data_IF_654600135431
#
_entry.id   IF_654600135431
#
_cell.length_a   1.000
_cell.length_b   1.000
_cell.length_c   1.000
_cell.angle_alpha   90.00
_cell.angle_beta   90.00
_cell.angle_gamma   90.00
#
_symmetry.space_group_name_H-M   'P 1'
#
loop_
_entity.id
_entity.type
_entity.pdbx_description
1 polymer ?
#
# COMPACT_ATOMS: atom_id res chain seq x y z
N UNK A 1 -15.36 21.14 -8.27
CA UNK A 1 -16.38 20.26 -8.82
C UNK A 1 -17.02 19.34 -7.53
N UNK A 2 -15.69 19.10 -6.98
CA UNK A 2 -15.91 17.54 -5.79
C UNK A 2 -17.19 18.32 -5.10
N UNK A 3 -16.60 19.67 -4.57
CA UNK A 3 -17.43 20.55 -3.28
C UNK A 3 -18.48 20.96 -3.53
N UNK A 4 -18.98 21.67 -5.03
CA UNK A 4 -20.18 21.23 -5.39
C UNK A 4 -21.02 19.69 -5.52
N UNK A 5 -20.31 19.31 -5.91
CA UNK A 5 -21.33 17.82 -5.50
C UNK A 5 -21.43 17.73 -4.05
N UNK A 6 -20.42 17.88 -3.27
CA UNK A 6 -21.34 17.48 -1.56
C UNK A 6 -22.51 19.05 -1.12
N UNK A 7 -22.27 20.17 -1.97
CA UNK A 7 -22.83 21.38 -1.55
C UNK A 7 -24.43 21.09 -1.89
N UNK A 8 -24.74 20.10 -3.15
CA UNK A 8 -25.76 20.29 -4.00
C UNK A 8 -26.15 18.56 -4.47
N UNK A 9 -25.59 17.84 -3.81
CA UNK A 9 -25.69 16.37 -4.36
C UNK A 9 -25.67 15.21 -3.07
N UNK A 10 -24.86 15.21 -2.54
CA UNK A 10 -24.60 14.22 -1.36
C UNK A 10 -23.59 14.68 -0.30
N UNK A 11 -24.18 14.71 1.32
CA UNK A 11 -23.51 15.07 1.86
C UNK A 11 -21.96 14.57 1.82
N UNK A 12 -21.10 15.21 2.25
CA UNK A 12 -19.33 15.48 2.58
C UNK A 12 -19.32 13.87 3.38
N UNK A 13 -18.41 12.62 3.32
CA UNK A 13 -18.61 11.69 3.76
C UNK A 13 -17.33 11.71 5.02
N UNK A 14 -18.15 11.60 6.54
CA UNK A 14 -17.32 11.68 7.66
C UNK A 14 -16.17 10.53 7.52
N UNK A 15 -14.88 10.89 8.01
CA UNK A 15 -13.72 10.09 8.12
C UNK A 15 -13.65 9.76 9.57
N UNK A 16 -14.68 9.31 10.09
CA UNK A 16 -14.77 8.54 11.05
C UNK A 16 -14.83 6.65 11.21
N UNK A 17 -13.90 6.16 12.09
CA UNK A 17 -13.43 4.90 12.40
C UNK A 17 -15.04 3.85 11.66
N UNK A 18 -15.67 4.40 12.83
CA UNK A 18 -16.93 3.72 12.66
C UNK A 18 -17.69 3.77 11.11
N UNK A 19 -17.89 5.08 10.94
CA UNK A 19 -18.74 5.22 9.65
C UNK A 19 -17.88 4.72 8.57
N UNK A 20 -16.49 4.52 8.08
CA UNK A 20 -15.57 3.99 7.52
C UNK A 20 -15.68 2.69 7.41
N UNK A 21 -15.95 2.00 8.17
CA UNK A 21 -16.20 0.40 9.04
C UNK A 21 -17.46 -0.21 8.68
N UNK A 22 -18.75 0.57 9.07
CA UNK A 22 -19.70 0.82 8.74
C UNK A 22 -19.96 0.21 7.02
N UNK A 23 -19.30 1.35 5.77
CA UNK A 23 -19.11 1.33 4.80
C UNK A 23 -18.18 0.41 3.95
N UNK A 24 -17.14 0.17 4.47
CA UNK A 24 -15.75 -0.93 3.98
C UNK A 24 -16.94 -2.37 4.20
N UNK A 25 -17.03 -2.75 5.19
CA UNK A 25 -17.73 -4.10 6.07
C UNK A 25 -19.05 -4.67 5.75
N UNK A 26 -19.85 -3.30 4.80
CA UNK A 26 -20.94 -3.47 4.50
C UNK A 26 -21.25 -4.99 3.48
N UNK A 27 -22.17 -5.86 3.65
CA UNK A 27 -22.26 -7.14 2.54
C UNK A 27 -20.84 -8.41 3.40
N UNK A 28 -20.07 -8.47 4.15
CA UNK A 28 -19.64 -8.98 4.82
C UNK A 28 -20.06 -9.55 6.40
N UNK A 29 -19.53 -10.95 6.86
CA UNK A 29 -20.16 -11.18 8.29
C UNK A 29 -18.75 -10.82 9.35
N UNK A 30 -19.01 -10.83 10.09
CA UNK A 30 -18.20 -10.63 11.55
C UNK A 30 -16.62 -11.86 11.32
N UNK A 31 -17.07 -12.88 10.99
CA UNK A 31 -15.65 -14.12 10.45
C UNK A 31 -15.04 -13.67 9.22
N UNK A 32 -15.57 -12.87 8.61
CA UNK A 32 -14.70 -12.50 7.24
C UNK A 32 -13.63 -11.22 7.68
N UNK A 33 -13.73 -11.06 8.78
CA UNK A 33 -12.66 -9.88 9.41
C UNK A 33 -11.70 -10.83 10.17
N UNK A 34 -12.11 -12.14 10.68
CA UNK A 34 -11.19 -12.99 11.92
C UNK A 34 -10.59 -13.63 11.37
N UNK A 35 -10.92 -14.29 10.31
CA UNK A 35 -10.38 -15.57 9.25
C UNK A 35 -8.55 -15.82 9.23
N UNK A 36 -8.45 -16.60 9.77
CA UNK A 36 -6.92 -16.51 9.43
C UNK A 36 -5.93 -15.92 10.03
N UNK A 37 -6.88 -15.18 11.43
CA UNK A 37 -6.23 -13.07 11.93
C UNK A 37 -5.97 -13.91 13.34
N UNK A 38 -4.87 -13.40 14.01
CA UNK A 38 -4.80 -13.67 15.62
C UNK A 38 -5.67 -12.01 16.06
N UNK A 39 -6.06 -12.37 17.20
CA UNK A 39 -6.75 -11.18 17.62
C UNK A 39 -6.04 -9.93 17.64
N UNK A 40 -4.36 -9.94 18.01
CA UNK A 40 -3.66 -8.58 17.80
C UNK A 40 -3.83 -8.10 16.39
N UNK A 41 -4.05 -9.41 15.41
CA UNK A 41 -3.85 -8.68 14.01
C UNK A 41 -5.14 -7.94 13.81
N UNK A 42 -6.49 -8.49 14.54
CA UNK A 42 -7.50 -7.70 14.43
C UNK A 42 -7.21 -5.78 15.16
N UNK A 43 -7.20 -6.01 16.48
CA UNK A 43 -6.52 -4.96 17.51
C UNK A 43 -5.85 -3.85 17.09
N UNK A 44 -4.26 -4.29 16.25
CA UNK A 44 -3.47 -3.77 15.68
C UNK A 44 -4.07 -2.61 14.36
N UNK A 45 -4.94 -3.41 13.71
CA UNK A 45 -5.96 -2.42 12.12
C UNK A 45 -7.01 -1.86 12.45
N UNK A 46 -7.67 -2.05 13.83
CA UNK A 46 -8.74 -1.49 14.38
C UNK A 46 -7.78 -0.13 14.55
N UNK A 47 -7.03 0.28 15.83
CA UNK A 47 -5.57 0.81 16.64
C UNK A 47 -5.41 1.83 15.34
N UNK A 48 -4.68 1.27 14.07
CA UNK A 48 -4.47 2.11 12.67
C UNK A 48 -5.29 2.93 12.44
N UNK A 49 -6.31 2.24 11.85
CA UNK A 49 -7.68 3.39 11.34
C UNK A 49 -7.77 4.45 12.46
N UNK A 50 -8.54 4.19 13.52
CA UNK A 50 -8.41 5.01 14.33
C UNK A 50 -6.99 6.67 14.81
N UNK A 51 -6.05 6.05 14.57
CA UNK A 51 -5.20 7.57 14.56
C UNK A 51 -4.88 7.65 13.47
N UNK A 52 -5.16 6.59 12.27
CA UNK A 52 -5.36 7.21 10.29
C UNK A 52 -6.31 8.10 10.78
N UNK A 53 -7.22 8.05 10.90
CA UNK A 53 -8.81 9.22 10.63
C UNK A 53 -9.10 10.25 11.63
N UNK A 54 -8.34 10.18 12.62
CA UNK A 54 -7.65 11.53 13.79
C UNK A 54 -6.91 12.06 12.97
N UNK A 55 -5.46 11.66 12.31
CA UNK A 55 -4.71 12.26 11.65
C UNK A 55 -5.27 13.01 10.39
N UNK A 56 -5.94 11.92 9.97
CA UNK A 56 -6.40 12.64 8.62
C UNK A 56 -7.60 14.29 8.73
N UNK A 57 -8.63 14.61 9.81
CA UNK A 57 -9.10 15.01 9.74
C UNK A 57 -7.95 16.18 10.58
N UNK A 58 -7.38 16.21 11.52
CA UNK A 58 -7.34 17.38 12.58
C UNK A 58 -5.78 17.64 12.10
N UNK A 59 -5.20 17.03 10.95
CA UNK A 59 -4.17 17.73 10.90
C UNK A 59 -3.34 17.37 9.11
N UNK A 60 -4.30 16.85 8.44
CA UNK A 60 -3.82 16.71 6.88
C UNK A 60 -4.14 18.19 6.29
N UNK A 61 -5.15 18.97 6.57
CA UNK A 61 -5.64 19.86 5.97
C UNK A 61 -5.93 19.39 4.62
N UNK A 62 -6.87 18.22 3.94
CA UNK A 62 -7.17 18.04 2.82
C UNK A 62 -7.85 18.98 2.07
N UNK A 63 -8.25 19.09 0.87
CA UNK A 63 -9.33 19.93 -0.10
C UNK A 63 -10.26 18.61 0.05
N UNK A 64 -11.24 19.11 -1.06
CA UNK A 64 -12.39 17.85 -1.10
C UNK A 64 -12.10 16.83 -2.31
N UNK A 65 -10.96 16.84 -2.72
CA UNK A 65 -10.11 15.99 -3.78
C UNK A 65 -9.19 15.01 -2.74
N UNK A 66 -8.48 15.44 -1.65
CA UNK A 66 -7.71 14.48 -1.06
C UNK A 66 -8.72 13.64 -0.02
N UNK A 67 -9.89 14.70 0.73
CA UNK A 67 -10.45 13.88 1.48
C UNK A 67 -11.37 12.75 0.39
N UNK A 68 -11.60 12.60 -0.74
CA UNK A 68 -12.67 11.99 -1.69
C UNK A 68 -11.72 10.72 -1.71
N UNK A 69 -10.55 10.76 -1.90
CA UNK A 69 -9.64 9.71 -1.75
C UNK A 69 -9.55 8.90 -0.68
N UNK A 70 -9.18 9.82 0.35
CA UNK A 70 -9.08 9.19 1.77
C UNK A 70 -10.18 8.61 2.12
N UNK A 71 -11.30 9.19 1.83
CA UNK A 71 -12.58 8.32 2.18
C UNK A 71 -12.36 7.05 1.44
N UNK A 72 -12.36 7.00 0.23
CA UNK A 72 -12.27 5.96 -0.70
C UNK A 72 -11.07 4.49 -0.38
N UNK A 73 -9.90 5.24 -0.06
CA UNK A 73 -8.66 4.43 0.06
C UNK A 73 -8.96 3.24 1.78
N UNK A 74 -9.26 4.29 2.60
CA UNK A 74 -9.83 3.52 3.94
C UNK A 74 -10.94 2.86 3.57
N UNK A 75 -11.79 2.72 3.28
CA UNK A 75 -13.35 2.07 2.52
C UNK A 75 -12.74 1.21 2.15
N UNK A 76 -12.11 0.80 0.97
CA UNK A 76 -11.44 0.00 0.24
C UNK A 76 -10.16 -0.93 0.97
N UNK A 77 -9.80 -0.05 2.16
CA UNK A 77 -8.88 -0.98 3.31
C UNK A 77 -9.60 -1.81 4.04
N UNK A 78 -10.75 -1.70 4.37
CA UNK A 78 -11.72 -2.52 5.24
C UNK A 78 -12.25 -3.25 4.14
N UNK A 79 -12.94 -2.80 3.22
CA UNK A 79 -13.37 -3.90 2.07
C UNK A 79 -12.25 -4.75 1.64
N UNK A 80 -11.18 -4.53 1.48
CA UNK A 80 -10.30 -5.31 1.39
C UNK A 80 -9.70 -6.54 2.05
N UNK A 81 -9.41 -6.42 3.17
CA UNK A 81 -9.63 -6.93 4.81
C UNK A 81 -10.66 -7.73 4.88
N UNK A 82 -11.82 -7.68 4.51
CA UNK A 82 -12.90 -8.60 5.07
C UNK A 82 -13.16 -9.62 3.65
N UNK A 83 -12.83 -8.77 2.69
CA UNK A 83 -12.85 -9.69 1.13
C UNK A 83 -12.04 -10.85 1.01
N UNK A 84 -10.70 -10.50 1.93
CA UNK A 84 -9.41 -11.62 2.18
C UNK A 84 -9.80 -12.42 3.14
N UNK A 85 -10.37 -12.22 3.90
CA UNK A 85 -10.92 -12.66 5.11
C UNK A 85 -11.97 -14.00 5.10
N UNK A 86 -12.70 -13.40 4.26
CA UNK A 86 -14.06 -14.52 3.60
C UNK A 86 -13.08 -15.53 2.59
N UNK A 87 -11.97 -14.75 1.73
CA UNK A 87 -11.46 -16.11 0.73
C UNK A 87 -10.59 -17.15 1.48
N UNK A 88 -10.21 -16.96 2.26
CA UNK A 88 -9.19 -17.61 3.39
C UNK A 88 -10.21 -18.55 3.78
N UNK A 89 -11.17 -18.16 4.19
CA UNK A 89 -12.23 -18.90 5.52
C UNK A 89 -12.74 -19.85 3.98
N UNK A 90 -12.78 -19.46 2.66
CA UNK A 90 -13.24 -20.50 1.85
C UNK A 90 -12.39 -21.36 1.21
N UNK A 91 -11.39 -20.87 0.87
CA UNK A 91 -10.08 -21.54 0.64
C UNK A 91 -8.84 -21.34 1.20
N UNK A 92 -8.59 -21.51 2.93
CA UNK A 92 -7.47 -21.71 3.51
C UNK A 92 -6.11 -22.19 3.52
N UNK A 93 -6.29 -23.13 2.07
CA UNK A 93 -4.79 -23.50 1.52
C UNK A 93 -3.76 -22.15 1.07
N UNK A 94 -4.74 -21.01 0.12
CA UNK A 94 -3.96 -20.26 -0.19
C UNK A 94 -3.73 -19.43 0.91
N UNK A 95 -3.34 -19.10 1.68
CA UNK A 95 -2.58 -18.56 2.71
C UNK A 95 -1.82 -19.30 3.32
N UNK A 96 -1.78 -20.39 3.13
CA UNK A 96 -0.83 -21.84 3.86
C UNK A 96 0.16 -22.15 3.23
N UNK A 97 0.05 -21.57 1.57
CA UNK A 97 0.84 -22.51 0.50
C UNK A 97 2.06 -22.08 0.59
N UNK A 98 3.45 -23.29 0.47
CA UNK A 98 4.63 -23.04 0.61
C UNK A 98 4.95 -22.39 -0.44
N UNK A 99 5.64 -21.15 -0.81
CA UNK A 99 6.33 -20.55 -2.11
C UNK A 99 7.87 -20.22 -1.64
N UNK A 100 8.36 -20.55 -2.78
CA UNK A 100 9.85 -19.93 -2.92
C UNK A 100 10.30 -18.77 -2.28
N UNK A 101 11.46 -19.06 -1.55
CA UNK A 101 11.96 -18.00 -0.77
C UNK A 101 12.13 -16.51 -2.08
N UNK A 102 11.67 -15.46 -1.54
CA UNK A 102 11.93 -14.15 -2.00
C UNK A 102 13.38 -13.58 -2.34
N UNK A 103 13.43 -12.77 -2.90
CA UNK A 103 14.41 -11.97 -2.85
C UNK A 103 13.81 -10.44 -3.19
N UNK A 104 14.30 -9.70 -1.97
CA UNK A 104 13.54 -8.43 -1.69
C UNK A 104 14.86 -7.37 -1.78
N UNK A 105 13.74 -6.36 -2.85
CA UNK A 105 14.57 -5.14 -3.38
C UNK A 105 14.33 -4.03 -2.29
N UNK A 106 15.20 -3.92 -1.71
CA UNK A 106 15.18 -2.52 -0.61
C UNK A 106 16.54 -1.55 -0.41
N UNK A 107 16.31 -0.71 0.08
CA UNK A 107 16.80 0.64 -0.36
C UNK A 107 16.12 1.49 0.11
N UNK A 108 16.57 3.38 -0.27
CA UNK A 108 15.60 4.65 0.25
C UNK A 108 14.58 4.74 -0.82
N UNK A 109 13.83 4.90 -0.68
CA UNK A 109 13.17 5.49 -1.92
C UNK A 109 13.87 6.39 -3.03
N UNK A 110 13.69 6.53 -4.20
CA UNK A 110 14.60 6.92 -5.49
C UNK A 110 15.77 6.98 -5.95
N UNK A 111 16.44 4.97 -4.66
CA UNK A 111 17.46 4.58 -5.13
C UNK A 111 17.72 3.93 -6.11
N UNK A 112 16.79 4.01 -7.20
CA UNK A 112 16.74 3.22 -8.39
C UNK A 112 16.40 1.51 -8.39
N UNK A 113 16.00 1.46 -7.16
CA UNK A 113 15.26 -0.02 -6.55
C UNK A 113 13.84 -0.34 -7.42
N UNK A 114 13.15 0.50 -8.13
CA UNK A 114 12.45 -0.10 -9.22
C UNK A 114 12.95 -0.88 -10.33
N UNK A 115 14.36 -0.25 -11.13
CA UNK A 115 14.88 -0.54 -12.00
C UNK A 115 15.55 -1.85 -11.49
N UNK A 116 15.92 -2.07 -10.84
CA UNK A 116 16.38 -3.12 -10.23
C UNK A 116 15.23 -4.74 -9.96
N UNK A 117 14.74 -4.12 -9.36
CA UNK A 117 13.31 -4.97 -9.15
C UNK A 117 12.81 -5.40 -10.56
N UNK A 118 12.55 -4.87 -11.55
CA UNK A 118 12.05 -5.07 -12.76
C UNK A 118 13.30 -5.92 -14.01
N UNK A 119 14.60 -5.09 -13.51
CA UNK A 119 15.08 -6.48 -14.38
C UNK A 119 15.14 -8.01 -13.80
N UNK A 120 15.68 -7.68 -12.35
CA UNK A 120 14.91 -9.18 -11.66
C UNK A 120 14.15 -10.13 -12.18
N UNK A 121 12.69 -9.49 -12.04
CA UNK A 121 11.39 -10.35 -12.53
C UNK A 121 11.53 -10.68 -13.75
N UNK A 122 12.04 -10.07 -15.16
CA UNK A 122 12.19 -10.29 -16.30
C UNK A 122 12.93 -11.78 -16.44
N UNK A 123 13.35 -11.89 -15.63
CA UNK A 123 13.70 -13.12 -15.77
C UNK A 123 13.06 -14.74 -15.73
N UNK A 124 12.61 -15.78 -16.29
CA UNK A 124 11.40 -16.30 -16.79
C UNK A 124 11.65 -17.70 -15.30
N UNK A 125 12.98 -17.31 -14.96
CA UNK A 125 12.87 -18.08 -13.45
C UNK A 125 12.60 -17.29 -12.24
N UNK A 126 11.88 -16.47 -12.32
CA UNK A 126 11.61 -15.45 -11.24
C UNK A 126 10.02 -14.93 -11.70
N UNK A 127 9.44 -14.99 -10.40
CA UNK A 127 7.86 -14.05 -10.58
C UNK A 127 7.87 -12.21 -10.19
N UNK A 128 7.31 -12.05 -10.22
CA UNK A 128 6.57 -10.78 -10.21
C UNK A 128 5.38 -10.54 -9.74
N UNK A 129 5.12 -9.54 -8.84
CA UNK A 129 3.54 -8.96 -9.23
C UNK A 129 3.20 -8.07 -9.35
N UNK A 130 2.26 -8.51 -10.88
CA UNK A 130 1.65 -7.44 -11.82
C UNK A 130 0.90 -6.34 -11.03
N UNK A 131 0.90 -5.28 -11.88
CA UNK A 131 0.08 -3.88 -11.27
C UNK A 131 -1.61 -4.36 -10.62
N UNK A 132 -2.06 -5.10 -12.26
CA UNK A 132 -3.41 -5.86 -11.43
C UNK A 132 -3.52 -6.61 -10.50
N UNK A 133 -2.38 -7.36 -9.77
CA UNK A 133 -2.68 -8.57 -8.98
C UNK A 133 -2.08 -7.46 -7.48
N UNK A 134 -1.34 -6.67 -7.47
CA UNK A 134 -1.58 -5.56 -6.56
C UNK A 134 -2.62 -4.75 -5.53
N UNK A 135 -4.12 -4.68 -6.58
CA UNK A 135 -5.14 -4.29 -6.03
C UNK A 135 -6.21 -5.43 -5.31
N UNK A 136 -5.84 -6.73 -6.74
CA UNK A 136 -6.73 -7.64 -6.21
C UNK A 136 -5.16 -9.00 -6.57
N UNK A 137 -5.77 -10.17 -5.27
CA UNK A 137 -4.13 -10.53 -5.18
C UNK A 137 -4.71 -11.79 -5.91
N UNK A 138 -6.22 -12.46 -6.56
CA UNK A 138 -6.64 -14.01 -6.63
C UNK A 138 -7.18 -13.58 -7.78
N UNK A 139 -7.56 -14.29 -8.83
CA UNK A 139 -8.28 -13.72 -10.08
C UNK A 139 -9.77 -14.88 -9.72
N UNK A 140 -10.39 -14.09 -10.35
CA UNK A 140 -11.63 -14.47 -10.54
C UNK A 140 -11.70 -14.97 -11.95
N UNK A 141 -12.44 -16.31 -12.75
CA UNK A 141 -12.75 -16.26 -14.15
C UNK A 141 -13.88 -15.68 -14.62
N UNK A 142 -13.77 -15.34 -15.60
CA UNK A 142 -12.60 -14.52 -16.75
C UNK A 142 -12.55 -13.40 -15.34
N UNK A 143 -10.92 -13.00 -16.33
CA UNK A 143 -10.02 -12.35 -15.38
C UNK A 143 -10.14 -10.69 -15.70
N UNK A 144 -10.48 -10.42 -14.73
CA UNK A 144 -10.97 -8.70 -15.57
C UNK A 144 -9.90 -7.60 -15.04
N UNK A 145 -9.21 -8.38 -14.19
CA UNK A 145 -8.35 -7.09 -13.36
C UNK A 145 -7.19 -6.32 -14.60
N UNK A 146 -6.39 -7.25 -15.53
CA UNK A 146 -5.76 -6.30 -16.24
C UNK A 146 -6.80 -4.85 -16.76
N UNK A 147 -7.78 -5.08 -17.09
CA UNK A 147 -8.69 -4.21 -17.90
C UNK A 147 -9.19 -3.41 -16.82
N UNK A 148 -9.60 -3.47 -15.96
CA UNK A 148 -9.94 -2.73 -14.78
C UNK A 148 -9.06 -1.71 -14.42
N UNK A 149 -7.66 -1.92 -14.48
CA UNK A 149 -6.33 -1.50 -13.80
C UNK A 149 -5.98 -0.70 -14.92
N UNK A 150 -6.37 -0.94 -16.47
CA UNK A 150 -5.91 -0.06 -17.20
C UNK A 150 -7.30 1.23 -17.62
N UNK A 151 -8.49 0.98 -17.06
CA UNK A 151 -8.97 2.18 -16.71
C UNK A 151 -8.79 3.12 -15.69
N UNK A 152 -8.35 2.10 -14.68
CA UNK A 152 -8.20 3.42 -13.75
C UNK A 152 -6.36 3.75 -13.56
N UNK A 153 -5.94 3.38 -14.03
CA UNK A 153 -4.99 4.05 -14.96
C UNK A 153 -5.21 5.14 -15.69
N UNK A 154 -6.14 5.24 -16.45
CA UNK A 154 -6.48 6.05 -17.81
C UNK A 154 -6.99 7.28 -16.92
N UNK A 155 -7.85 7.12 -15.65
CA UNK A 155 -8.44 7.99 -15.03
C UNK A 155 -7.35 8.23 -13.83
N UNK A 156 -6.16 7.92 -13.44
CA UNK A 156 -5.25 8.42 -12.70
C UNK A 156 -4.39 9.29 -13.38
N UNK A 157 -3.97 9.07 -14.47
CA UNK A 157 -3.61 10.48 -15.85
C UNK A 157 -4.06 11.71 -15.80
N UNK A 158 -5.37 11.61 -15.76
CA UNK A 158 -6.26 12.84 -15.99
C UNK A 158 -6.21 13.43 -14.66
N UNK A 159 -6.29 12.77 -13.82
CA UNK A 159 -6.17 13.90 -12.19
C UNK A 159 -4.55 14.20 -12.08
N UNK A 160 -3.75 13.24 -12.07
CA UNK A 160 -2.41 13.64 -11.93
C UNK A 160 -1.40 13.33 -13.40
N UNK A 161 -1.13 14.39 -14.20
CA UNK A 161 -0.60 14.36 -15.23
C UNK A 161 0.52 14.25 -15.45
N UNK A 162 1.62 13.89 -14.25
CA UNK A 162 3.19 13.80 -13.84
C UNK A 162 2.79 12.12 -13.41
N UNK A 163 2.02 11.44 -13.32
CA UNK A 163 1.82 10.11 -12.92
C UNK A 163 2.96 8.94 -13.74
N UNK A 164 3.05 9.41 -14.73
CA UNK A 164 4.08 8.18 -15.56
C UNK A 164 5.73 9.07 -15.20
N UNK A 165 5.33 10.27 -15.12
CA UNK A 165 6.91 10.57 -15.07
C UNK A 165 7.50 10.22 -13.42
N UNK A 166 6.51 10.07 -12.29
CA UNK A 166 6.57 9.68 -10.83
C UNK A 166 7.01 8.01 -10.80
N UNK A 167 6.26 7.34 -11.72
CA UNK A 167 6.83 6.07 -11.78
C UNK A 167 5.79 5.93 -12.62
N UNK A 168 6.17 5.12 -14.11
CA UNK A 168 5.40 4.19 -15.50
C UNK A 168 5.26 2.77 -15.04
N UNK A 169 3.69 3.37 -14.46
CA UNK A 169 2.68 2.46 -14.65
C UNK A 169 2.36 1.40 -15.32
N UNK A 170 2.14 0.08 -15.71
CA UNK A 170 1.22 -0.43 -16.73
C UNK A 170 0.62 -1.35 -15.95
N UNK A 171 -0.85 -1.70 -16.64
CA UNK A 171 -1.59 -2.52 -15.55
C UNK A 171 -1.28 -4.46 -15.48
N UNK A 172 -0.58 -4.68 -16.41
CA UNK A 172 0.39 -6.19 -16.84
C UNK A 172 1.58 -6.28 -16.30
N UNK A 173 2.13 -4.42 -16.21
CA UNK A 173 3.54 -4.84 -15.73
C UNK A 173 3.59 -4.97 -14.39
N UNK A 174 5.05 -5.92 -14.00
CA UNK A 174 5.78 -5.66 -12.69
C UNK A 174 5.67 -4.65 -11.82
N UNK A 175 5.17 -4.60 -10.29
CA UNK A 175 5.38 -3.55 -9.84
C UNK A 175 4.90 -3.79 -8.02
N UNK A 176 5.40 -2.38 -7.85
CA UNK A 176 5.47 -2.82 -6.39
C UNK A 176 4.07 -3.35 -5.20
N UNK A 177 4.30 -4.44 -4.24
CA UNK A 177 3.08 -4.72 -3.50
C UNK A 177 2.93 -3.52 -2.39
N UNK A 178 3.10 -2.25 -2.83
CA UNK A 178 2.56 -1.10 -1.90
C UNK A 178 1.22 -0.84 -1.20
N UNK A 179 0.29 -1.73 -2.21
CA UNK A 179 -0.92 -1.48 -1.78
C UNK A 179 -1.37 -2.98 -1.27
N UNK A 180 -1.00 -3.64 -1.02
CA UNK A 180 -1.06 -4.69 0.36
C UNK A 180 -0.69 -4.21 1.46
N UNK A 181 0.07 -3.36 1.64
CA UNK A 181 0.79 -2.96 3.46
C UNK A 181 -0.59 -1.55 3.14
N UNK A 182 -0.69 -1.30 2.65
CA UNK A 182 -1.99 0.13 2.44
C UNK A 182 -3.19 -0.53 2.96
N UNK A 183 -3.95 -1.73 2.63
CA UNK A 183 -4.91 -2.24 2.86
C UNK A 183 -4.74 -3.09 3.92
N UNK A 184 -3.62 -3.09 4.63
CA UNK A 184 -2.87 -3.32 6.51
C UNK A 184 -2.87 -2.11 6.86
N UNK A 185 -3.08 -1.37 6.60
CA UNK A 185 -2.59 -0.08 7.09
C UNK A 185 -1.31 1.20 7.35
N UNK A 186 -0.39 0.14 6.52
CA UNK A 186 0.98 0.34 6.91
C UNK A 186 0.95 2.38 6.65
N UNK A 187 2.18 3.28 7.32
CA UNK A 187 1.98 4.52 6.71
C UNK A 187 2.91 4.28 5.13
N UNK A 188 3.30 3.51 4.62
CA UNK A 188 4.13 3.95 3.13
C UNK A 188 3.29 4.59 2.24
N UNK A 189 2.38 4.33 1.55
CA UNK A 189 1.27 5.33 0.73
C UNK A 189 0.81 6.27 1.66
N UNK A 190 0.44 6.63 2.28
CA UNK A 190 -0.12 7.29 3.14
C UNK A 190 0.78 9.04 3.81
N UNK A 191 1.79 8.46 4.00
CA UNK A 191 2.82 9.75 4.18
C UNK A 191 3.46 10.29 2.85
N UNK A 192 3.59 9.73 1.99
CA UNK A 192 3.98 9.92 0.70
C UNK A 192 2.26 11.46 0.00
N UNK A 193 1.20 10.71 0.74
CA UNK A 193 0.14 11.52 0.14
C UNK A 193 -0.65 12.63 1.13
N UNK A 194 -0.25 12.27 2.26
CA UNK A 194 -0.95 13.07 3.27
C UNK A 194 -0.03 13.75 4.43
N UNK A 195 -0.22 14.40 5.32
CA UNK A 195 -0.25 14.99 5.81
C UNK A 195 -0.30 14.86 7.22
N UNK A 196 0.02 13.56 7.54
CA UNK A 196 -0.45 12.87 8.79
C UNK A 196 0.85 12.48 10.04
N UNK A 197 1.62 13.46 10.45
CA UNK A 197 2.91 13.01 11.58
C UNK A 197 2.26 12.24 12.59
N UNK A 198 1.15 12.08 13.29
CA UNK A 198 0.68 11.23 14.10
C UNK A 198 0.77 10.32 13.74
N UNK A 199 0.08 9.85 12.84
CA UNK A 199 -0.08 8.39 11.82
C UNK A 199 1.69 7.62 11.75
N UNK A 200 2.26 8.93 11.14
CA UNK A 200 3.58 8.37 10.86
C UNK A 200 4.64 7.51 12.13
N UNK A 201 4.58 8.95 13.28
CA UNK A 201 5.31 8.47 14.30
C UNK A 201 4.34 7.26 15.56
N UNK A 202 2.96 7.12 15.20
CA UNK A 202 2.85 5.97 15.45
C UNK A 202 2.92 4.29 15.22
N UNK A 203 2.87 4.57 13.17
CA UNK A 203 3.23 3.93 13.03
C UNK A 203 4.88 3.05 12.75
N UNK A 204 5.74 4.42 12.94
CA UNK A 204 7.15 3.63 13.49
C UNK A 204 7.55 3.18 14.65
N UNK A 205 6.52 3.47 15.98
CA UNK A 205 6.80 3.22 17.11
C UNK A 205 6.15 1.99 17.43
N UNK A 206 5.22 1.43 16.19
CA UNK A 206 4.45 0.46 16.88
C UNK A 206 5.36 -1.33 15.68
N UNK A 207 4.66 -2.09 16.73
CA UNK A 207 5.46 -3.30 15.79
C UNK A 207 4.62 -3.79 14.52
N UNK A 208 5.39 -3.77 13.43
CA UNK A 208 4.94 -4.31 12.14
C UNK A 208 4.65 -5.89 12.02
N UNK A 209 4.96 -6.49 13.27
CA UNK A 209 4.33 -7.88 12.67
C UNK A 209 2.98 -8.37 12.18
N UNK A 210 2.12 -7.57 12.37
CA UNK A 210 0.62 -7.73 12.17
C UNK A 210 0.55 -7.50 10.54
N UNK A 211 1.00 -6.36 10.51
CA UNK A 211 0.94 -6.08 8.92
C UNK A 211 1.77 -7.06 8.10
N UNK A 212 3.09 -7.63 8.44
CA UNK A 212 3.66 -8.28 7.38
C UNK A 212 3.30 -10.19 7.67
N UNK A 213 2.64 -10.22 8.78
CA UNK A 213 1.82 -11.34 8.76
C UNK A 213 0.39 -11.76 7.58
N UNK A 214 -0.12 -10.22 7.56
CA UNK A 214 -1.26 -10.20 6.89
C UNK A 214 -0.17 -9.91 5.09
N UNK A 215 0.52 -9.66 5.05
CA UNK A 215 1.24 -9.59 3.64
C UNK A 215 1.78 -10.77 3.51
N UNK A 216 1.81 -11.59 4.18
CA UNK A 216 2.26 -12.75 3.85
C UNK A 216 1.40 -14.11 3.44
N UNK A 217 0.39 -13.78 4.28
CA UNK A 217 -0.99 -14.60 3.65
C UNK A 217 -1.26 -13.96 2.11
N UNK A 218 -1.17 -13.11 2.03
CA UNK A 218 -1.60 -12.09 0.63
C UNK A 218 -0.69 -12.71 -0.51
N UNK A 219 0.52 -12.26 -0.36
CA UNK A 219 1.40 -13.17 -1.14
C UNK A 219 1.42 -14.45 -1.31
N UNK A 220 1.20 -15.35 -0.69
CA UNK A 220 1.14 -16.88 -0.47
C UNK A 220 0.08 -17.01 -1.39
N UNK A 221 -1.44 -16.63 -1.06
CA UNK A 221 -2.79 -16.66 -2.08
C UNK A 221 -2.16 -16.09 -3.56
N UNK A 222 -1.91 -15.11 -4.28
CA UNK A 222 -1.28 -15.00 -5.15
C UNK A 222 -0.76 -15.69 -5.91
N UNK A 223 0.26 -16.31 -4.95
CA UNK A 223 1.49 -17.14 -5.88
C UNK A 223 0.69 -18.85 -6.35
N UNK A 224 -0.14 -19.07 -5.52
CA UNK A 224 -1.10 -20.10 -5.47
C UNK A 224 -1.83 -19.98 -6.71
N UNK A 225 -3.24 -19.02 -6.28
CA UNK A 225 -3.80 -18.47 -7.32
C UNK A 225 -3.18 -17.96 -8.71
N UNK A 226 -1.91 -17.97 -8.62
CA UNK A 226 -1.16 -17.48 -10.08
C UNK A 226 -0.49 -18.96 -10.79
N UNK A 227 -0.02 -19.94 -9.81
CA UNK A 227 0.79 -21.24 -10.29
C UNK A 227 2.28 -21.25 -10.29
N UNK A 228 2.39 -19.67 -9.51
CA UNK A 228 4.28 -19.60 -9.04
C UNK A 228 4.82 -19.95 -8.14
N UNK A 229 4.29 -20.86 -7.38
CA UNK A 229 4.64 -20.80 -6.00
C UNK A 229 5.92 -21.67 -6.08
N UNK A 230 6.54 -22.38 -7.30
CA UNK A 230 7.89 -22.78 -7.14
C UNK A 230 8.78 -21.80 -7.95
N UNK A 231 8.45 -20.41 -7.83
CA UNK A 231 9.12 -19.20 -8.25
C UNK A 231 9.45 -18.04 -7.48
N UNK A 232 11.14 -17.99 -7.02
CA UNK A 232 11.36 -16.83 -6.30
C UNK A 232 10.82 -15.49 -6.58
N UNK A 233 9.71 -15.23 -5.70
CA UNK A 233 9.30 -13.84 -6.34
C UNK A 233 10.52 -12.62 -5.97
N UNK A 234 10.12 -11.22 -7.14
CA UNK A 234 10.97 -10.31 -6.31
C UNK A 234 9.90 -9.51 -6.18
N UNK A 235 10.21 -8.90 -4.90
CA UNK A 235 9.28 -7.84 -4.25
C UNK A 235 10.34 -6.62 -3.72
N UNK A 236 9.41 -6.05 -3.74
CA UNK A 236 10.00 -4.33 -3.47
C UNK A 236 9.25 -3.27 -3.21
N UNK A 237 9.13 -2.94 -2.23
CA UNK A 237 8.32 -1.87 -1.66
C UNK A 237 9.15 -0.87 -0.39
N UNK A 238 9.95 0.37 -0.66
CA UNK A 238 10.13 1.38 0.23
C UNK A 238 10.05 0.88 1.90
N UNK A 239 9.25 0.15 2.33
CA UNK A 239 9.03 0.31 3.53
C UNK A 239 9.36 -1.06 4.19
N UNK A 240 10.15 -1.88 3.22
CA UNK A 240 10.45 -3.29 3.54
C UNK A 240 11.91 -2.82 4.12
N UNK A 241 12.86 -1.83 3.59
CA UNK A 241 13.82 -1.23 4.33
C UNK A 241 13.74 -1.08 5.99
N UNK A 242 12.65 -0.63 5.90
CA UNK A 242 11.93 -0.24 7.93
C UNK A 242 11.72 -0.92 8.57
N UNK A 243 10.95 -2.37 7.85
CA UNK A 243 10.59 -3.67 8.75
C UNK A 243 11.03 -4.74 8.48
N UNK A 244 12.47 -4.95 7.52
CA UNK A 244 13.04 -6.14 7.24
C UNK A 244 12.69 -6.67 8.44
N UNK A 245 13.07 -6.80 9.45
CA UNK A 245 13.13 -8.16 10.82
C UNK A 245 11.84 -8.46 10.13
N UNK A 246 10.92 -8.16 10.26
CA UNK A 246 9.51 -8.21 10.36
C UNK A 246 8.74 -9.66 9.18
N UNK A 247 9.50 -8.45 8.17
CA UNK A 247 9.67 -9.38 6.92
C UNK A 247 10.37 -10.85 6.99
N UNK A 248 11.56 -10.71 7.40
CA UNK A 248 12.47 -11.92 7.33
C UNK A 248 11.53 -12.95 8.16
N UNK A 249 10.99 -12.39 9.35
CA UNK A 249 10.34 -13.60 10.34
C UNK A 249 9.51 -14.15 9.66
N UNK A 250 9.16 -13.86 8.48
CA UNK A 250 7.90 -14.60 7.42
C UNK A 250 8.63 -15.42 6.59
N UNK A 251 9.68 -15.10 6.03
CA UNK A 251 10.78 -15.19 4.94
C UNK A 251 12.01 -15.36 5.46
N UNK A 252 12.48 -16.29 6.37
CA UNK A 252 13.94 -16.06 6.77
C UNK A 252 14.99 -16.69 5.68
N UNK A 253 14.22 -17.49 4.44
CA UNK A 253 15.63 -17.47 3.66
C UNK A 253 15.67 -16.29 2.87
N UNK A 254 15.21 -15.61 2.69
CA UNK A 254 15.22 -14.34 1.80
C UNK A 254 15.74 -13.70 1.39
N UNK A 255 16.41 -13.67 -0.03
CA UNK A 255 17.71 -12.90 -0.15
C UNK A 255 17.42 -11.50 -0.65
N UNK A 256 18.09 -10.72 0.16
CA UNK A 256 18.39 -9.36 0.11
C UNK A 256 19.45 -8.58 -0.79
N UNK A 257 18.71 -7.81 -1.39
CA UNK A 257 19.39 -6.83 -2.13
C UNK A 257 19.06 -5.24 -1.90
N UNK A 258 19.94 -4.79 -1.81
CA UNK A 258 20.20 -3.69 -1.20
C UNK A 258 20.79 -2.49 -2.11
N UNK A 259 19.86 -1.37 -2.60
CA UNK A 259 20.37 -0.49 -3.56
C UNK A 259 20.64 0.61 -2.73
N UNK A 260 21.53 1.54 -2.75
CA UNK A 260 22.40 2.75 -2.36
C UNK A 260 22.17 3.76 -3.18
N UNK A 261 22.30 5.27 -3.09
CA UNK A 261 22.23 5.99 -3.38
C UNK A 261 23.02 7.25 -2.65
N UNK A 262 23.69 8.09 -3.49
CA UNK A 262 23.58 9.39 -2.54
C UNK A 262 22.75 10.05 -1.93
N UNK A 263 22.73 10.61 -0.27
CA UNK A 263 21.61 10.93 0.49
C UNK A 263 20.86 11.98 0.27
N UNK A 264 21.61 13.18 -0.26
CA UNK A 264 21.61 14.28 -0.77
C UNK A 264 20.74 14.34 -2.46
N UNK A 265 20.81 13.56 -3.20
CA UNK A 265 20.21 13.04 -4.58
C UNK A 265 18.68 12.43 -4.29
N UNK A 266 18.91 11.33 -3.35
CA UNK A 266 17.64 10.60 -2.46
C UNK A 266 16.87 12.17 -1.66
N UNK A 267 17.43 12.56 -1.12
CA UNK A 267 16.55 13.62 -0.59
C UNK A 267 15.72 14.51 -1.53
N UNK A 268 16.43 15.21 -2.52
CA UNK A 268 16.01 16.30 -3.59
C UNK A 268 14.74 15.46 -4.38
N UNK A 269 15.10 14.36 -4.61
CA UNK A 269 14.15 13.54 -5.62
C UNK A 269 12.85 12.76 -4.45
N UNK A 270 12.87 12.83 -3.20
CA UNK A 270 12.26 12.67 -2.25
C UNK A 270 11.15 13.77 -2.13
N UNK A 271 11.44 14.82 -1.74
CA UNK A 271 10.85 16.37 -1.90
C UNK A 271 10.09 16.30 -2.23
N UNK A 272 10.76 16.20 -4.62
CA UNK A 272 10.30 16.62 -4.77
C UNK A 272 8.87 15.63 -5.45
N UNK A 273 8.95 14.44 -5.39
CA UNK A 273 7.71 13.57 -5.67
C UNK A 273 6.72 13.58 -4.60
N UNK A 274 7.37 13.71 -3.37
CA UNK A 274 5.86 14.01 -2.14
C UNK A 274 5.64 15.00 -2.66
N UNK A 275 6.13 16.13 -2.91
CA UNK A 275 5.04 17.74 -2.96
C UNK A 275 4.02 17.31 -4.07
N UNK A 276 4.76 16.63 -4.99
CA UNK A 276 3.99 16.22 -6.19
C UNK A 276 3.00 15.72 -6.14
N UNK A 277 2.96 15.10 -5.34
CA UNK A 277 1.50 13.92 -4.82
C UNK A 277 0.85 14.76 -3.78
N UNK A 278 1.66 15.58 -3.42
CA UNK A 278 0.85 16.48 -1.96
C UNK A 278 0.08 17.18 -2.32
N UNK A 279 -0.01 18.35 -3.49
CA UNK A 279 0.00 19.63 -4.05
C UNK A 279 -2.11 19.30 -4.75
N UNK A 280 -2.09 17.73 -5.22
CA UNK A 280 -3.55 17.94 -5.97
C UNK A 280 -4.84 17.56 -4.62
N UNK A 281 -4.33 17.14 -3.32
CA UNK A 281 -4.68 16.57 -2.02
C UNK A 281 -4.82 17.55 -1.28
N UNK A 282 -4.39 18.47 -0.97
CA UNK A 282 -4.35 19.85 0.28
C UNK A 282 -3.62 21.57 -0.92
N UNK A 283 -4.66 22.09 -0.18
CA UNK A 283 -4.06 23.15 -0.76
C UNK A 283 -2.92 24.14 0.30
N UNK A 284 -2.32 23.54 0.93
CA UNK A 284 -1.39 23.80 2.39
C UNK A 284 -0.26 23.23 2.00
N UNK A 285 0.70 22.95 0.70
CA UNK A 285 1.66 21.82 0.97
C UNK A 285 2.88 23.06 1.18
N UNK A 286 3.68 22.01 2.65
CA UNK A 286 5.15 22.72 3.38
C UNK A 286 6.20 22.24 2.80
N UNK A 287 6.98 22.92 1.83
CA UNK A 287 8.23 21.94 1.47
C UNK A 287 9.43 21.71 2.37
N UNK A 288 9.29 22.94 3.40
CA UNK A 288 10.47 22.85 4.12
C UNK A 288 9.82 21.76 5.46
N UNK A 289 8.70 21.30 6.09
CA UNK A 289 8.10 20.62 6.59
C UNK A 289 9.05 19.32 5.72
N UNK A 290 8.43 19.13 4.12
CA UNK A 290 8.00 17.47 3.88
C UNK A 290 9.82 17.54 3.79
N UNK A 291 10.59 18.36 3.33
CA UNK A 291 12.49 18.32 3.48
C UNK A 291 12.86 17.80 4.96
N UNK A 292 12.43 18.34 6.05
CA UNK A 292 13.08 18.01 7.34
C UNK A 292 12.32 16.50 7.50
N UNK A 293 11.04 16.34 7.28
CA UNK A 293 10.65 14.76 7.25
C UNK A 293 11.42 13.51 6.52
N UNK A 294 11.57 14.04 5.74
CA UNK A 294 12.72 13.21 4.28
C UNK A 294 13.67 13.31 5.15
N UNK A 295 14.26 14.18 5.48
CA UNK A 295 16.22 14.08 5.87
C UNK A 295 16.05 13.51 7.12
N UNK A 296 15.20 13.71 7.92
CA UNK A 296 15.15 12.52 9.43
C UNK A 296 14.94 10.85 9.20
N UNK A 297 14.56 11.01 7.85
CA UNK A 297 13.91 9.53 7.72
C UNK A 297 15.26 8.73 6.91
N UNK A 298 15.89 9.63 6.28
CA UNK A 298 17.20 9.15 5.32
C UNK A 298 18.04 9.15 6.40
N UNK A 299 18.49 9.67 7.61
CA UNK A 299 19.15 9.69 8.90
C UNK A 299 18.73 9.05 10.12
N UNK A 300 17.54 7.79 9.69
CA UNK A 300 17.52 6.69 10.72
C UNK A 300 17.39 5.16 9.61
N UNK A 301 17.57 5.29 8.68
CA UNK A 301 17.88 3.94 7.66
C UNK A 301 19.26 4.07 7.07
#
# INVERSE_FOLDING_TARGET
MVELLWEHVTPKPPLEPEFLWEKGSAGFCAEDETSLREPQDIADFRQRLEVLCRSLRDEARLNALGHTLAYGQLTAAIRKRHALGRLWRERPELATTRIASPIVVVGQMRAGTTRLHRLLSADPAHAGTRFCNAFDPVPKRPDWRPIKSGFALAIGRRINPWLDTLHPFGATRVDEEISWLSYALDACTYEAQWRIPSFVAFNEASDPTPIYREFARILRSDAAATGNTGLPRVLKVPQFSEALPALLDQFPDARIIVARRDEEAVLESSVSMVASQFAFQSDHADLAAIRAEWRRKIALR
#
